data_IF_510955040577
#
_entry.id   IF_510955040577
#
_cell.length_a   1.000
_cell.length_b   1.000
_cell.length_c   1.000
_cell.angle_alpha   90.00
_cell.angle_beta   90.00
_cell.angle_gamma   90.00
#
_symmetry.space_group_name_H-M   'P 1'
#
loop_
_entity.id
_entity.type
_entity.pdbx_description
1 polymer ?
#
# COMPACT_ATOMS: atom_id res chain seq x y z
N UNK A 1 2.10 -13.81 1.12
CA UNK A 1 1.09 -14.16 1.70
C UNK A 1 0.11 -14.93 0.65
N UNK A 2 0.43 -15.95 0.57
CA UNK A 2 -0.66 -16.87 -0.71
C UNK A 2 -1.62 -17.04 -0.40
N UNK A 3 -1.90 -17.33 1.16
CA UNK A 3 -3.20 -17.73 1.52
C UNK A 3 -4.32 -16.92 2.37
N UNK A 4 -3.94 -15.27 2.39
CA UNK A 4 -4.56 -14.61 3.12
C UNK A 4 -4.47 -14.96 4.62
N UNK A 5 -5.25 -14.60 5.81
CA UNK A 5 -5.17 -14.57 6.70
C UNK A 5 -7.01 -15.59 6.89
N UNK A 6 -6.85 -16.32 8.43
CA UNK A 6 -7.76 -17.58 8.39
C UNK A 6 -8.46 -16.38 9.39
N UNK A 7 -9.86 -17.03 8.33
CA UNK A 7 -11.15 -15.45 8.78
C UNK A 7 -11.80 -16.11 10.27
N UNK A 8 -11.99 -15.85 10.99
CA UNK A 8 -13.03 -16.32 12.16
C UNK A 8 -14.40 -16.27 11.10
N UNK A 9 -15.04 -15.47 10.46
CA UNK A 9 -16.43 -15.42 9.90
C UNK A 9 -16.47 -16.97 8.57
N UNK A 10 -17.41 -17.03 8.93
CA UNK A 10 -17.79 -18.33 8.06
C UNK A 10 -17.41 -17.96 6.56
N UNK A 11 -16.64 -19.07 5.50
CA UNK A 11 -16.61 -18.91 4.12
C UNK A 11 -18.07 -18.82 3.33
N UNK A 12 -18.91 -19.21 3.71
CA UNK A 12 -20.57 -19.56 3.28
C UNK A 12 -21.08 -17.48 3.33
N UNK A 13 -20.70 -16.94 4.62
CA UNK A 13 -20.80 -15.66 4.87
C UNK A 13 -20.50 -14.85 4.05
N UNK A 14 -19.33 -14.92 4.37
CA UNK A 14 -18.20 -13.88 2.65
C UNK A 14 -18.82 -14.39 1.47
N UNK A 15 -19.02 -15.50 1.22
CA UNK A 15 -19.06 -15.85 -0.15
C UNK A 15 -20.54 -15.04 -0.46
N UNK A 16 -21.60 -15.08 0.37
CA UNK A 16 -23.09 -14.72 -0.13
C UNK A 16 -22.80 -13.29 0.02
N UNK A 17 -22.14 -12.38 0.49
CA UNK A 17 -21.70 -10.96 0.26
C UNK A 17 -21.10 -10.26 -1.00
N UNK A 18 -19.86 -11.96 -1.07
CA UNK A 18 -19.13 -11.33 -2.88
C UNK A 18 -20.11 -11.52 -4.02
N UNK A 19 -21.31 -12.68 -3.72
CA UNK A 19 -22.58 -12.77 -4.79
C UNK A 19 -23.21 -12.03 -4.97
N UNK A 20 -23.66 -11.17 -3.31
CA UNK A 20 -24.26 -9.74 -3.82
C UNK A 20 -23.93 -8.92 -4.20
N UNK A 21 -22.35 -8.69 -4.36
CA UNK A 21 -21.81 -7.46 -4.30
C UNK A 21 -21.43 -8.05 -6.24
N UNK A 22 -21.72 -8.82 -7.11
CA UNK A 22 -21.02 -9.22 -8.13
C UNK A 22 -23.20 -8.80 -8.55
N UNK A 23 -23.81 -9.27 -8.22
CA UNK A 23 -25.00 -9.06 -8.55
C UNK A 23 -25.79 -7.83 -8.99
N UNK A 24 -25.10 -6.95 -8.00
CA UNK A 24 -25.50 -5.47 -7.47
C UNK A 24 -24.81 -4.57 -8.62
N UNK A 25 -23.34 -5.07 -8.82
CA UNK A 25 -22.43 -4.20 -9.62
C UNK A 25 -22.34 -4.54 -11.04
N UNK A 26 -22.53 -6.02 -11.02
CA UNK A 26 -22.60 -6.49 -12.70
C UNK A 26 -21.79 -6.54 -13.10
N UNK A 27 -20.86 -5.31 -14.76
CA UNK A 27 -19.78 -5.16 -15.06
C UNK A 27 -18.84 -4.42 -14.29
N UNK A 28 -19.29 -3.56 -13.02
CA UNK A 28 -18.56 -3.06 -12.06
C UNK A 28 -18.28 -3.58 -11.37
N UNK A 29 -18.42 -4.94 -10.88
CA UNK A 29 -17.65 -5.85 -10.12
C UNK A 29 -16.67 -6.38 -9.95
N UNK A 30 -15.62 -7.32 -9.56
CA UNK A 30 -14.34 -6.92 -9.38
C UNK A 30 -14.25 -7.84 -10.69
N UNK A 31 -13.19 -7.66 -11.37
CA UNK A 31 -12.91 -8.58 -12.36
C UNK A 31 -12.31 -9.92 -12.02
N UNK A 32 -11.93 -10.23 -10.98
CA UNK A 32 -11.63 -11.49 -10.66
C UNK A 32 -13.25 -12.50 -10.28
N UNK A 33 -14.19 -11.66 -9.90
CA UNK A 33 -15.30 -12.51 -9.95
C UNK A 33 -16.60 -12.97 -10.79
N UNK A 34 -16.27 -11.04 -12.27
CA UNK A 34 -17.26 -11.59 -12.99
C UNK A 34 -17.21 -12.70 -14.00
N UNK A 35 -18.37 -13.41 -13.82
CA UNK A 35 -18.70 -14.77 -14.86
C UNK A 35 -18.37 -15.71 -13.95
N UNK A 36 -17.75 -15.66 -12.91
CA UNK A 36 -17.48 -17.03 -12.37
C UNK A 36 -18.09 -17.03 -11.01
N UNK A 37 -18.18 -18.36 -10.71
CA UNK A 37 -18.62 -18.61 -9.13
C UNK A 37 -17.28 -18.34 -8.30
N UNK A 38 -18.48 -17.92 -7.08
CA UNK A 38 -17.43 -17.62 -6.04
C UNK A 38 -16.71 -18.56 -5.20
N UNK A 39 -17.35 -19.69 -5.26
CA UNK A 39 -16.90 -20.63 -4.33
C UNK A 39 -15.85 -21.45 -5.37
N UNK A 40 -15.45 -20.83 -6.11
CA UNK A 40 -14.32 -21.11 -7.22
C UNK A 40 -13.50 -20.01 -7.84
N UNK A 41 -14.19 -18.85 -7.34
CA UNK A 41 -13.28 -17.74 -7.57
C UNK A 41 -12.19 -17.13 -6.19
N UNK A 42 -10.99 -16.81 -7.22
CA UNK A 42 -9.88 -16.78 -6.15
C UNK A 42 -10.03 -15.35 -5.18
N UNK A 43 -9.82 -15.43 -4.35
CA UNK A 43 -10.23 -14.95 -3.08
C UNK A 43 -9.37 -14.95 -1.41
N UNK A 44 -8.98 -14.00 -1.26
CA UNK A 44 -8.19 -14.37 0.13
C UNK A 44 -8.95 -13.19 1.28
N UNK A 45 -8.75 -13.62 2.56
CA UNK A 45 -8.94 -12.12 3.46
C UNK A 45 -7.86 -11.60 3.70
N UNK A 46 -7.91 -10.46 3.87
CA UNK A 46 -6.24 -9.29 4.04
C UNK A 46 -6.37 -8.84 5.27
N UNK A 47 -7.66 -8.80 5.87
CA UNK A 47 -8.03 -7.90 7.25
C UNK A 47 -9.10 -8.03 7.96
N UNK A 48 -9.24 -8.63 9.15
CA UNK A 48 -10.64 -8.66 9.78
C UNK A 48 -10.60 -7.64 11.28
N UNK A 49 -11.70 -7.47 11.00
CA UNK A 49 -12.38 -6.81 12.71
C UNK A 49 -13.48 -7.43 13.03
N UNK A 50 -14.36 -6.88 14.00
CA UNK A 50 -15.80 -6.84 14.36
C UNK A 50 -16.80 -6.29 13.29
N UNK A 51 -16.15 -5.37 12.77
CA UNK A 51 -17.62 -4.41 11.39
C UNK A 51 -16.85 -4.70 10.26
N UNK A 52 -15.22 -4.90 10.16
CA UNK A 52 -14.95 -4.88 8.98
C UNK A 52 -14.02 -5.94 8.61
N UNK A 53 -14.39 -6.15 6.96
CA UNK A 53 -13.11 -7.51 6.56
C UNK A 53 -12.94 -6.85 5.25
N UNK A 54 -11.66 -7.14 4.39
CA UNK A 54 -11.01 -6.68 3.66
C UNK A 54 -10.80 -7.88 3.11
N UNK A 55 -11.29 -8.17 1.84
CA UNK A 55 -11.48 -9.71 0.94
C UNK A 55 -10.33 -8.99 -0.54
N UNK A 56 -9.39 -9.57 -0.53
CA UNK A 56 -8.10 -9.69 -2.14
C UNK A 56 -8.81 -10.22 -2.88
N UNK A 57 -9.52 -10.12 -3.81
CA UNK A 57 -9.75 -11.01 -5.13
C UNK A 57 -8.36 -10.36 -6.57
N UNK A 58 -8.71 -12.02 -7.32
CA UNK A 58 -8.05 -12.27 -8.10
C UNK A 58 -6.38 -12.63 -7.90
N UNK A 59 -5.51 -13.00 -8.11
CA UNK A 59 -4.13 -13.33 -7.82
C UNK A 59 -3.14 -12.87 -6.95
N UNK A 60 -3.25 -13.30 -5.70
CA UNK A 60 -2.32 -12.97 -4.55
C UNK A 60 -1.34 -13.82 -4.44
N UNK A 61 0.02 -12.93 -3.81
CA UNK A 61 1.22 -13.83 -3.85
C UNK A 61 2.08 -13.62 -2.72
N UNK A 62 3.19 -14.10 -2.55
CA UNK A 62 4.36 -13.30 -1.63
C UNK A 62 4.85 -11.87 -1.71
N UNK A 63 4.79 -11.65 -2.90
CA UNK A 63 4.77 -10.10 -3.27
C UNK A 63 3.34 -9.70 -3.43
N UNK A 64 2.48 -9.53 -2.56
CA UNK A 64 1.34 -8.68 -2.86
C UNK A 64 0.14 -9.57 -4.21
N UNK A 65 -0.98 -8.56 -4.31
CA UNK A 65 -1.99 -8.36 -5.47
C UNK A 65 -1.07 -8.83 -6.58
N UNK A 66 -1.51 -9.78 -7.97
CA UNK A 66 -1.39 -9.61 -9.08
C UNK A 66 -2.29 -8.76 -10.13
N UNK A 67 -1.85 -8.55 -11.33
CA UNK A 67 -2.39 -7.56 -12.20
C UNK A 67 -4.12 -6.97 -12.28
N UNK A 68 -4.43 -8.55 -11.93
CA UNK A 68 -6.09 -8.63 -11.47
C UNK A 68 -6.01 -8.46 -10.44
N UNK A 69 -5.34 -7.86 -9.47
CA UNK A 69 -6.00 -7.78 -8.23
C UNK A 69 -6.40 -6.82 -7.90
N UNK A 70 -7.92 -7.26 -6.75
CA UNK A 70 -8.51 -6.00 -6.00
C UNK A 70 -8.88 -6.77 -4.79
N UNK A 71 -9.12 -5.67 -4.12
CA UNK A 71 -9.93 -5.32 -2.80
C UNK A 71 -11.30 -4.73 -2.55
N UNK A 72 -11.69 -5.73 -2.12
CA UNK A 72 -13.43 -5.44 -1.07
C UNK A 72 -13.42 -5.04 0.14
N UNK A 73 -14.25 -4.35 0.33
CA UNK A 73 -14.12 -3.85 1.90
C UNK A 73 -15.78 -4.49 2.24
N UNK A 74 -15.79 -4.92 3.02
CA UNK A 74 -16.97 -5.19 3.84
C UNK A 74 -16.98 -5.01 4.87
N UNK A 75 -18.38 -4.22 5.13
CA UNK A 75 -18.87 -3.61 6.67
C UNK A 75 -20.13 -4.35 6.95
N UNK A 76 -19.94 -4.86 8.71
CA UNK A 76 -21.16 -5.30 9.33
C UNK A 76 -22.68 -4.43 9.51
N UNK A 77 -23.26 -4.70 8.95
CA UNK A 77 -24.87 -3.83 8.73
C UNK A 77 -25.67 -5.25 9.75
N UNK A 78 -25.69 -4.90 10.66
CA UNK A 78 -26.38 -5.61 11.42
C UNK A 78 -25.80 -7.55 11.37
N UNK A 79 -26.73 -8.15 10.84
CA UNK A 79 -26.15 -9.71 10.88
C UNK A 79 -25.94 -10.03 9.48
N UNK A 80 -25.61 -9.25 8.86
CA UNK A 80 -25.13 -9.63 7.57
C UNK A 80 -23.75 -8.78 6.99
N UNK A 81 -22.92 -9.20 6.42
CA UNK A 81 -21.89 -8.00 5.64
C UNK A 81 -22.34 -7.40 4.47
N UNK A 82 -21.95 -6.36 4.21
CA UNK A 82 -22.51 -5.63 2.90
C UNK A 82 -21.13 -5.02 2.05
N UNK A 83 -20.88 -5.00 1.18
CA UNK A 83 -19.41 -4.03 0.50
C UNK A 83 -20.15 -2.82 0.16
N UNK A 84 -19.33 -2.28 0.87
CA UNK A 84 -19.51 -0.56 0.90
C UNK A 84 -18.36 0.11 -0.35
N UNK A 85 -17.15 -0.75 -0.57
CA UNK A 85 -16.34 -0.44 -1.62
C UNK A 85 -15.45 -1.45 -2.08
N UNK A 86 -14.67 -1.08 -3.50
CA UNK A 86 -14.49 -2.14 -3.85
C UNK A 86 -13.40 -1.27 -5.04
N UNK A 87 -12.23 -1.63 -5.64
CA UNK A 87 -11.50 -1.09 -6.54
C UNK A 87 -10.02 -2.08 -6.65
N UNK A 88 -9.13 -1.12 -7.57
CA UNK A 88 -8.23 -1.58 -7.81
C UNK A 88 -7.07 -1.61 -6.47
N UNK A 89 -5.75 -2.25 -6.88
CA UNK A 89 -4.86 -2.29 -5.53
C UNK A 89 -3.76 -0.82 -5.79
N UNK A 90 -4.14 0.43 -6.63
CA UNK A 90 -2.31 1.00 -6.85
C UNK A 90 -2.64 1.50 -5.87
N UNK A 91 -3.21 2.00 -4.79
CA UNK A 91 -3.02 3.27 -3.90
C UNK A 91 -2.72 2.22 -2.11
N UNK A 92 -2.71 0.78 -2.33
CA UNK A 92 -2.33 -0.04 -0.89
C UNK A 92 -1.63 0.43 -0.48
N UNK A 93 -1.15 0.77 0.64
CA UNK A 93 0.46 1.22 1.59
C UNK A 93 0.51 -0.01 2.78
N UNK A 94 1.61 -0.94 2.45
CA UNK A 94 1.89 -2.07 3.23
C UNK A 94 1.64 -1.47 4.93
N UNK A 95 1.69 -2.37 5.50
CA UNK A 95 0.86 -1.77 7.45
C UNK A 95 2.56 -1.55 7.77
N UNK A 96 2.62 -0.57 8.44
CA UNK A 96 3.56 0.22 9.14
C UNK A 96 3.53 -0.40 10.99
N UNK A 97 4.13 -0.37 11.46
CA UNK A 97 4.01 -0.81 12.68
C UNK A 97 3.37 0.87 13.41
N UNK A 98 2.61 0.08 15.13
CA UNK A 98 1.66 1.05 15.29
C UNK A 98 2.74 1.95 15.83
N UNK A 99 2.21 3.66 15.86
CA UNK A 99 3.35 4.88 15.77
C UNK A 99 4.29 5.10 14.48
N UNK A 100 4.34 4.63 13.91
CA UNK A 100 4.77 4.71 12.43
C UNK A 100 3.63 5.11 11.56
N UNK A 101 4.18 6.40 10.62
CA UNK A 101 3.34 6.67 9.41
C UNK A 101 4.69 6.46 8.00
N UNK A 102 3.88 6.28 7.00
CA UNK A 102 4.86 6.30 5.48
C UNK A 102 5.12 8.00 5.26
N UNK A 103 6.27 7.90 5.22
CA UNK A 103 6.50 9.03 4.16
C UNK A 103 6.36 9.18 2.59
N UNK A 104 6.37 10.28 1.89
CA UNK A 104 6.44 10.11 0.35
C UNK A 104 7.85 10.65 0.16
N UNK A 105 8.22 9.90 -1.02
CA UNK A 105 9.80 10.00 -1.29
C UNK A 105 9.63 11.29 -2.64
N UNK A 106 10.59 11.82 -3.12
CA UNK A 106 11.27 12.53 -4.19
C UNK A 106 12.31 12.37 -4.67
N UNK A 107 12.62 12.54 -5.92
CA UNK A 107 14.17 12.84 -6.39
C UNK A 107 14.15 13.65 -7.15
N UNK A 108 15.64 14.46 -7.32
CA UNK A 108 15.77 15.55 -8.49
C UNK A 108 15.87 14.91 -9.45
N UNK A 109 15.47 15.62 -10.73
CA UNK A 109 15.70 15.19 -11.71
C UNK A 109 16.98 14.91 -12.38
N UNK A 110 17.83 15.34 -11.62
CA UNK A 110 19.81 15.24 -12.33
C UNK A 110 20.43 14.42 -11.07
N UNK A 111 19.88 13.62 -10.88
CA UNK A 111 20.23 12.69 -9.90
C UNK A 111 21.47 11.78 -10.32
N UNK A 112 23.03 11.48 -9.99
CA UNK A 112 23.74 11.17 -10.09
C UNK A 112 23.75 9.45 -10.19
N UNK A 113 23.67 8.93 -11.53
CA UNK A 113 23.51 7.69 -11.44
C UNK A 113 24.91 6.62 -11.30
N UNK A 114 26.03 7.50 -10.89
CA UNK A 114 26.71 7.06 -11.07
C UNK A 114 27.76 7.20 -9.36
N UNK A 115 26.73 7.52 -8.85
CA UNK A 115 26.97 7.10 -7.32
C UNK A 115 26.23 6.54 -6.44
N UNK A 116 26.79 6.33 -4.97
CA UNK A 116 26.20 5.11 -4.03
C UNK A 116 25.52 5.88 -3.14
N UNK A 117 25.61 7.32 -3.27
CA UNK A 117 24.78 8.32 -2.21
C UNK A 117 23.91 8.96 -3.55
N UNK A 118 22.38 8.43 -2.86
CA UNK A 118 21.61 9.36 -3.86
C UNK A 118 20.64 10.51 -2.75
N UNK A 119 20.31 11.58 -3.14
CA UNK A 119 19.62 12.71 -2.56
C UNK A 119 18.15 12.30 -2.62
N UNK A 120 17.56 12.50 -1.74
CA UNK A 120 16.03 12.27 -1.92
C UNK A 120 15.23 13.59 -1.15
N UNK A 121 13.97 13.79 -1.43
CA UNK A 121 13.36 14.87 -0.73
C UNK A 121 12.26 13.58 -0.29
N UNK A 122 12.11 13.88 1.46
CA UNK A 122 11.22 13.31 1.84
C UNK A 122 10.28 13.89 2.71
N UNK A 123 8.95 13.77 2.77
CA UNK A 123 7.71 14.52 3.18
C UNK A 123 6.94 13.80 3.86
N UNK A 124 6.80 14.56 4.97
CA UNK A 124 5.37 13.61 6.11
C UNK A 124 4.06 13.86 5.14
N UNK A 125 3.19 12.49 5.21
CA UNK A 125 2.01 12.67 4.69
C UNK A 125 1.06 12.74 5.99
N UNK A 126 1.57 12.88 7.23
CA UNK A 126 0.76 12.76 8.05
C UNK A 126 0.43 14.42 8.88
N UNK A 127 -0.61 14.55 9.01
CA UNK A 127 -0.63 15.95 9.41
C UNK A 127 0.39 16.22 10.88
N UNK A 128 1.42 17.01 10.75
CA UNK A 128 2.21 17.31 11.66
C UNK A 128 3.10 18.58 12.26
N UNK A 129 1.90 19.94 11.85
CA UNK A 129 1.99 20.91 11.95
C UNK A 129 3.04 21.60 11.74
N UNK A 130 3.40 21.30 10.71
CA UNK A 130 4.83 21.88 9.93
C UNK A 130 6.31 21.25 10.76
N UNK A 131 6.39 20.64 11.31
CA UNK A 131 7.44 20.15 12.54
C UNK A 131 8.27 19.77 11.13
N UNK A 132 9.34 19.86 11.64
CA UNK A 132 11.10 19.11 10.55
C UNK A 132 10.73 17.71 10.80
N UNK A 133 10.85 16.29 10.17
CA UNK A 133 10.50 15.56 10.21
C UNK A 133 11.53 14.73 10.37
N UNK A 134 12.96 15.26 10.33
CA UNK A 134 14.56 14.70 10.27
C UNK A 134 14.69 14.26 11.75
N UNK A 135 14.55 14.48 12.70
CA UNK A 135 14.39 13.96 14.24
C UNK A 135 13.80 12.57 14.83
N UNK A 136 12.35 12.25 13.49
CA UNK A 136 11.61 11.85 14.21
C UNK A 136 11.63 10.22 12.46
N UNK A 137 12.62 10.80 11.46
CA UNK A 137 12.69 9.81 10.84
C UNK A 137 13.12 8.46 10.96
N UNK A 138 12.88 7.25 11.03
CA UNK A 138 13.22 5.85 11.03
C UNK A 138 14.22 5.50 9.98
N UNK A 139 15.20 4.73 10.27
CA UNK A 139 16.04 4.39 9.17
C UNK A 139 15.33 3.28 7.93
N UNK A 140 15.83 4.25 6.65
CA UNK A 140 14.93 3.47 5.56
C UNK A 140 15.01 2.12 5.63
N UNK A 141 14.25 1.40 5.15
CA UNK A 141 14.55 0.03 3.93
C UNK A 141 15.02 0.00 3.20
N UNK A 142 16.18 -0.86 2.50
CA UNK A 142 16.56 -0.27 0.81
C UNK A 142 16.82 -1.77 0.60
N UNK A 143 16.02 -2.02 -0.75
CA UNK A 143 16.03 -3.34 -1.35
C UNK A 143 16.17 -3.06 -2.61
N UNK A 144 17.97 -3.69 -2.76
CA UNK A 144 18.41 -3.39 -4.34
C UNK A 144 18.21 -4.98 -4.96
N UNK A 145 17.91 -4.92 -6.26
CA UNK A 145 18.33 -5.99 -6.97
C UNK A 145 18.69 -5.40 -8.56
N UNK A 146 19.20 -6.59 -9.42
CA UNK A 146 19.75 -6.58 -11.29
C UNK A 146 18.88 -5.02 -11.55
N UNK A 147 17.55 -4.68 -11.17
CA UNK A 147 16.60 -3.68 -11.84
C UNK A 147 16.59 -2.79 -11.36
N UNK A 148 15.96 -2.97 -10.24
CA UNK A 148 15.81 -1.80 -9.33
C UNK A 148 16.38 -1.96 -7.58
N UNK A 149 16.09 -0.14 -7.30
CA UNK A 149 16.55 -0.11 -5.84
C UNK A 149 15.34 0.14 -5.33
N UNK A 150 14.31 -0.26 -4.49
CA UNK A 150 13.13 -0.08 -3.75
C UNK A 150 13.47 0.31 -2.57
N UNK A 151 13.54 1.64 -1.84
CA UNK A 151 13.30 2.50 -1.20
C UNK A 151 11.57 2.86 0.04
N UNK A 152 11.61 2.21 1.27
CA UNK A 152 10.32 2.66 2.11
C UNK A 152 10.80 3.03 3.37
N UNK A 153 10.65 4.08 3.04
CA UNK A 153 10.37 4.65 4.55
C UNK A 153 9.51 5.56 5.45
N UNK A 154 9.80 5.34 6.67
CA UNK A 154 9.33 5.79 7.98
C UNK A 154 8.90 6.94 8.85
N UNK A 155 8.49 7.06 9.39
CA UNK A 155 8.56 8.47 10.19
C UNK A 155 7.68 8.64 11.68
N UNK A 156 7.97 8.62 12.58
CA UNK A 156 7.33 8.61 14.04
C UNK A 156 5.64 9.18 13.94
N UNK A 157 4.45 8.99 14.16
CA UNK A 157 3.48 9.91 14.35
C UNK A 157 3.66 10.99 15.29
N UNK A 158 2.73 12.19 14.84
CA UNK A 158 2.67 12.84 15.81
C UNK A 158 1.90 12.73 16.38
N UNK A 159 1.95 13.06 17.93
CA UNK A 159 0.91 13.02 18.90
C UNK A 159 0.35 14.21 19.34
N UNK A 160 -0.67 14.21 19.69
CA UNK A 160 -1.93 15.06 20.01
C UNK A 160 -2.52 15.59 18.97
N UNK A 161 -3.11 16.76 19.18
CA UNK A 161 -3.82 17.68 18.06
C UNK A 161 -2.69 18.30 17.33
N UNK A 162 -2.59 18.00 15.53
CA UNK A 162 -1.59 18.66 15.16
C UNK A 162 -2.48 18.92 13.50
N UNK A 163 -2.40 20.16 13.03
CA UNK A 163 -2.87 20.52 11.72
C UNK A 163 -2.13 19.73 10.37
N UNK A 164 -2.94 19.83 9.37
CA UNK A 164 -2.38 19.20 7.94
C UNK A 164 -2.01 20.63 7.38
N UNK A 165 -1.05 21.19 7.83
CA UNK A 165 0.16 22.15 7.18
C UNK A 165 0.81 21.83 5.93
N UNK A 166 0.81 22.00 4.74
CA UNK A 166 1.83 21.69 3.73
C UNK A 166 3.37 22.14 4.20
N UNK A 167 4.21 20.54 3.80
CA UNK A 167 5.48 21.35 4.31
C UNK A 167 6.34 20.89 3.03
N UNK A 168 7.65 21.35 2.85
CA UNK A 168 8.51 21.23 1.84
C UNK A 168 9.06 20.08 2.35
N UNK A 169 9.38 19.29 1.10
CA UNK A 169 10.26 17.58 1.57
C UNK A 169 11.17 18.41 1.58
N UNK A 170 12.21 17.66 2.51
CA UNK A 170 13.52 17.92 2.99
C UNK A 170 14.55 16.90 2.88
N UNK A 171 15.64 17.20 2.32
CA UNK A 171 16.69 16.21 1.47
C UNK A 171 17.30 15.59 2.47
N UNK A 172 17.03 14.42 1.98
CA UNK A 172 18.30 12.93 2.84
C UNK A 172 18.64 12.43 1.70
N UNK A 173 20.22 11.83 2.09
CA UNK A 173 20.86 11.24 1.85
C UNK A 173 20.77 9.73 2.28
N UNK A 174 20.56 8.63 1.07
CA UNK A 174 20.67 6.99 0.93
C UNK A 174 21.66 6.67 0.58
N UNK A 175 22.18 5.55 1.70
CA UNK A 175 23.27 4.84 0.53
C UNK A 175 22.82 3.90 -0.20
N UNK A 176 23.81 3.26 -1.08
CA UNK A 176 23.64 2.22 -1.76
C UNK A 176 24.82 1.47 -1.47
N UNK A 177 24.35 0.14 -1.96
CA UNK A 177 25.46 -0.98 -1.90
C UNK A 177 26.25 -0.90 -3.19
N UNK A 178 25.65 -0.37 -4.16
CA UNK A 178 26.44 -0.40 -5.70
C UNK A 178 25.90 1.13 -6.19
N UNK A 179 26.84 1.77 -7.20
CA UNK A 179 25.86 2.86 -7.95
C UNK A 179 24.53 2.69 -8.39
N UNK A 180 23.51 3.85 -8.56
CA UNK A 180 22.22 3.25 -9.06
C UNK A 180 22.17 3.11 -10.86
N UNK A 181 23.14 3.74 -11.57
CA UNK A 181 23.09 3.07 -12.66
C UNK A 181 22.22 3.01 -13.52
N UNK A 182 21.49 2.44 -14.20
CA UNK A 182 20.25 2.06 -15.17
C UNK A 182 19.20 1.71 -14.03
N UNK A 183 18.95 1.39 -13.15
CA UNK A 183 18.17 0.50 -11.94
C UNK A 183 17.13 1.94 -12.13
N UNK A 184 16.06 1.08 -11.87
CA UNK A 184 15.02 2.08 -11.14
C UNK A 184 14.83 2.31 -9.96
N UNK A 185 14.19 3.71 -9.23
CA UNK A 185 14.51 4.21 -7.93
C UNK A 185 12.88 4.17 -7.49
N UNK A 186 12.61 3.34 -7.02
CA UNK A 186 11.26 3.35 -6.80
C UNK A 186 10.83 3.52 -5.13
N UNK A 187 9.22 4.18 -4.65
CA UNK A 187 9.25 4.13 -3.40
C UNK A 187 8.20 2.91 -2.80
N UNK A 188 8.39 2.27 -2.06
CA UNK A 188 7.99 1.29 -1.14
C UNK A 188 6.96 1.54 -0.28
N UNK A 189 6.26 2.80 -0.15
CA UNK A 189 5.21 3.08 0.89
C UNK A 189 4.47 2.69 -0.43
N UNK A 190 3.99 2.23 -1.20
CA UNK A 190 3.18 1.89 -2.27
C UNK A 190 3.25 0.30 -2.37
N UNK A 191 1.91 -0.37 -2.92
CA UNK A 191 2.16 -2.05 -3.59
C UNK A 191 1.22 -1.62 -4.57
N UNK A 192 1.68 -1.92 -5.82
CA UNK A 192 3.39 -2.12 -5.89
C UNK A 192 3.75 -1.09 -5.72
N UNK A 193 5.26 -1.12 -5.94
CA UNK A 193 6.23 0.19 -5.53
C UNK A 193 5.88 0.43 -6.77
N UNK A 194 6.29 1.68 -6.80
CA UNK A 194 5.87 2.89 -7.46
C UNK A 194 7.60 3.76 -7.84
N UNK A 195 7.58 4.50 -9.45
CA UNK A 195 8.41 4.90 -9.46
C UNK A 195 9.05 6.56 -8.15
N UNK A 196 9.96 6.94 -7.90
CA UNK A 196 10.01 7.97 -7.70
C UNK A 196 10.59 9.34 -8.52
N UNK A 197 9.32 10.04 -8.88
CA UNK A 197 9.36 10.81 -9.58
C UNK A 197 10.04 12.00 -9.16
N UNK A 198 10.14 13.18 -9.65
CA UNK A 198 10.66 14.36 -10.17
C UNK A 198 9.62 15.28 -8.54
N UNK A 199 10.75 16.12 -8.26
CA UNK A 199 9.72 16.91 -6.92
C UNK A 199 8.44 17.38 -7.42
N UNK A 200 7.68 17.50 -6.46
CA UNK A 200 5.85 17.65 -6.74
C UNK A 200 5.75 18.84 -6.22
#
# INVERSE_FOLDING_TARGET
MERGIESRFSEDELSASLESLVKRAGVDAPTALRGVAIETAPWIVLTESEHAVTIGTGTWGAQGPGKDGQVVNLEKEGARWAAVSWGDCPKLRPFVTHGDAWVELSAPDDLDRSSTQIALGVHEVSCSSGRDPRPFLRDPRIIEDDHSVTISWTVEEPTGANNCQGTMPVPQLVRLQEPLGDRVLLDGSYWPARPIDGPR
#
